data_IF_030901780058
#
_entry.id   IF_030901780058
#
_cell.length_a   1.000
_cell.length_b   1.000
_cell.length_c   1.000
_cell.angle_alpha   90.00
_cell.angle_beta   90.00
_cell.angle_gamma   90.00
#
_symmetry.space_group_name_H-M   'P 1'
#
loop_
_entity.id
_entity.type
_entity.pdbx_description
1 polymer ?
#
# COMPACT_ATOMS: atom_id res chain seq x y z
N UNK A 1 -6.07 -7.44 29.83
CA UNK A 1 -6.31 -6.14 28.91
C UNK A 1 -6.65 -6.11 27.49
N UNK A 2 -6.36 -7.17 26.81
CA UNK A 2 -6.54 -7.71 25.66
C UNK A 2 -8.30 -8.43 25.68
N UNK A 3 -8.77 -8.81 26.42
CA UNK A 3 -10.14 -8.98 26.31
C UNK A 3 -11.60 -7.56 26.68
N UNK A 4 -11.24 -6.52 26.88
CA UNK A 4 -11.91 -5.23 27.05
C UNK A 4 -12.29 -4.51 25.66
N UNK A 5 -11.34 -5.04 24.58
CA UNK A 5 -11.94 -4.79 22.78
C UNK A 5 -12.19 -5.58 22.01
N UNK A 6 -12.15 -6.76 22.23
CA UNK A 6 -11.83 -7.88 21.25
C UNK A 6 -13.57 -8.25 20.95
N UNK A 7 -14.41 -7.87 19.97
CA UNK A 7 -15.49 -8.71 19.46
C UNK A 7 -15.29 -9.95 18.47
N UNK A 8 -15.90 -10.59 19.19
CA UNK A 8 -15.64 -12.45 18.53
C UNK A 8 -15.66 -12.51 17.06
N UNK A 9 -16.18 -11.51 16.30
CA UNK A 9 -16.59 -11.15 14.76
C UNK A 9 -15.59 -10.59 14.50
N UNK A 10 -14.68 -9.38 14.87
CA UNK A 10 -13.71 -8.55 14.25
C UNK A 10 -12.24 -9.36 13.46
N UNK A 11 -12.65 -10.17 13.74
CA UNK A 11 -11.38 -11.61 13.14
C UNK A 11 -12.19 -11.48 11.71
N UNK A 12 -13.20 -11.83 11.40
CA UNK A 12 -13.70 -11.81 10.36
C UNK A 12 -13.57 -11.21 9.05
N UNK A 13 -13.25 -10.17 9.15
CA UNK A 13 -12.89 -9.18 8.55
C UNK A 13 -11.67 -8.70 8.26
N UNK A 14 -10.52 -9.24 8.94
CA UNK A 14 -9.40 -8.36 9.41
C UNK A 14 -8.03 -9.44 8.21
N UNK A 15 -7.07 -9.27 8.52
CA UNK A 15 -5.64 -10.19 7.56
C UNK A 15 -6.15 -11.79 7.69
N UNK A 16 -6.39 -11.60 9.48
CA UNK A 16 -6.47 -13.53 9.04
C UNK A 16 -7.86 -13.71 8.23
N UNK A 17 -8.51 -13.05 8.39
CA UNK A 17 -9.58 -13.76 7.32
C UNK A 17 -9.54 -13.65 6.00
N UNK A 18 -8.47 -12.73 5.24
CA UNK A 18 -7.74 -13.26 4.29
C UNK A 18 -7.33 -14.02 4.28
N UNK A 19 -6.16 -14.24 4.57
CA UNK A 19 -5.02 -15.18 4.76
C UNK A 19 -5.62 -16.97 4.63
N UNK A 20 -7.02 -16.66 5.61
CA UNK A 20 -7.82 -18.06 5.90
C UNK A 20 -8.36 -17.99 4.38
N UNK A 21 -9.16 -17.38 3.92
CA UNK A 21 -10.17 -17.55 2.24
C UNK A 21 -8.97 -18.08 1.19
N UNK A 22 -7.59 -17.09 1.51
CA UNK A 22 -6.80 -17.84 0.34
C UNK A 22 -6.42 -19.70 0.70
N UNK A 23 -6.47 -20.29 2.22
CA UNK A 23 -6.20 -21.44 2.37
C UNK A 23 -7.27 -22.14 1.81
N UNK A 24 -8.85 -21.78 2.11
CA UNK A 24 -9.59 -22.56 1.68
C UNK A 24 -10.22 -22.35 0.40
N UNK A 25 -9.28 -21.60 -0.78
CA UNK A 25 -9.21 -21.48 -1.92
C UNK A 25 -8.52 -22.56 -2.20
N UNK A 26 -6.82 -22.61 -1.56
CA UNK A 26 -6.14 -23.67 -2.43
C UNK A 26 -6.89 -25.03 -1.65
N UNK A 27 -7.37 -25.46 -0.53
CA UNK A 27 -7.92 -26.56 -0.08
C UNK A 27 -9.54 -26.82 -0.79
N UNK A 28 -9.95 -26.53 -1.92
CA UNK A 28 -11.18 -26.68 -2.89
C UNK A 28 -12.48 -26.40 -2.49
N UNK A 29 -12.24 -25.00 -0.79
CA UNK A 29 -13.32 -25.07 0.05
C UNK A 29 -13.77 -24.09 -0.65
N UNK A 30 -14.47 -23.94 -1.93
CA UNK A 30 -14.72 -22.96 -2.71
C UNK A 30 -16.05 -21.55 -1.62
N UNK A 31 -16.61 -22.33 -1.50
CA UNK A 31 -17.98 -21.81 -0.59
C UNK A 31 -16.95 -21.01 0.45
N UNK A 32 -16.25 -21.54 1.51
CA UNK A 32 -16.12 -21.48 2.50
C UNK A 32 -15.24 -20.21 2.36
N UNK A 33 -14.40 -20.33 1.46
CA UNK A 33 -13.37 -19.32 0.67
C UNK A 33 -13.76 -18.08 0.56
N UNK A 34 -14.88 -17.86 -0.28
CA UNK A 34 -15.55 -16.91 -1.00
C UNK A 34 -16.47 -16.26 0.42
N UNK A 35 -17.09 -16.71 1.49
CA UNK A 35 -18.00 -16.32 2.33
C UNK A 35 -17.03 -15.21 2.77
N UNK A 36 -15.75 -15.85 3.27
CA UNK A 36 -14.46 -15.13 4.22
C UNK A 36 -14.20 -13.70 2.93
N UNK A 37 -13.86 -14.56 2.40
CA UNK A 37 -13.32 -12.97 0.86
C UNK A 37 -14.63 -11.65 0.82
N UNK A 38 -15.79 -12.19 1.19
CA UNK A 38 -16.80 -11.26 1.39
C UNK A 38 -16.39 -10.14 1.70
N UNK A 39 -15.98 -10.58 2.92
CA UNK A 39 -16.42 -9.86 4.74
C UNK A 39 -15.12 -9.22 4.37
N UNK A 40 -13.78 -9.14 4.12
CA UNK A 40 -12.50 -8.78 3.47
C UNK A 40 -13.06 -7.29 2.33
N UNK A 41 -13.44 -8.54 1.15
CA UNK A 41 -14.24 -6.91 0.30
C UNK A 41 -14.44 -5.79 0.97
N UNK A 42 -15.82 -5.92 1.59
CA UNK A 42 -16.32 -5.26 2.71
C UNK A 42 -15.88 -4.12 3.29
N UNK A 43 -14.44 -4.61 4.12
CA UNK A 43 -13.82 -3.89 5.01
C UNK A 43 -13.49 -3.49 3.86
N UNK A 44 -12.08 -3.56 3.12
CA UNK A 44 -11.66 -2.65 2.36
C UNK A 44 -12.36 -1.92 1.41
N UNK A 45 -13.64 -1.80 0.92
CA UNK A 45 -14.56 -0.66 0.54
C UNK A 45 -15.43 0.41 1.62
N UNK A 46 -14.97 -0.15 2.83
CA UNK A 46 -15.81 0.95 4.08
C UNK A 46 -14.86 1.93 4.28
N UNK A 47 -15.20 2.74 4.91
CA UNK A 47 -13.85 3.73 5.39
C UNK A 47 -13.33 3.34 6.13
N UNK A 48 -11.89 3.62 6.14
CA UNK A 48 -11.06 3.07 7.04
C UNK A 48 -10.51 4.06 8.77
N UNK A 49 -10.36 3.26 9.05
CA UNK A 49 -10.26 4.11 10.52
C UNK A 49 -8.78 4.91 10.27
N UNK A 50 -9.25 6.10 10.41
CA UNK A 50 -8.19 7.37 10.39
C UNK A 50 -7.15 7.48 11.70
N UNK A 51 -7.42 6.73 12.62
CA UNK A 51 -6.10 6.36 13.70
C UNK A 51 -4.90 5.66 13.54
N UNK A 52 -3.78 6.38 12.84
CA UNK A 52 -3.09 5.71 12.49
C UNK A 52 -2.23 5.09 13.83
N UNK A 53 -2.08 3.99 14.19
CA UNK A 53 -1.37 3.26 15.18
C UNK A 53 -0.14 2.25 14.94
N UNK A 54 1.05 2.27 15.48
CA UNK A 54 1.87 1.41 15.34
C UNK A 54 1.74 0.14 16.42
N UNK A 55 0.74 -0.99 16.09
CA UNK A 55 0.55 -1.74 17.30
C UNK A 55 0.52 -2.94 16.28
N UNK A 56 1.21 -4.25 17.59
CA UNK A 56 1.27 -5.57 17.66
C UNK A 56 1.51 -5.59 16.94
N UNK A 57 2.90 -5.06 15.38
CA UNK A 57 3.22 -5.19 14.31
C UNK A 57 2.09 -4.78 13.02
N UNK A 58 1.07 -4.19 13.51
CA UNK A 58 -0.04 -3.88 12.59
C UNK A 58 0.02 -2.46 12.33
N UNK A 59 -0.47 -2.03 10.91
CA UNK A 59 -0.55 -0.60 10.74
C UNK A 59 -1.56 -0.41 9.49
N UNK A 60 -2.62 0.47 9.32
CA UNK A 60 -3.56 0.65 8.54
C UNK A 60 -2.91 -0.03 7.06
N UNK A 61 -1.61 0.37 6.49
CA UNK A 61 -0.86 0.41 5.47
C UNK A 61 -0.37 -1.20 5.05
N UNK A 62 -0.08 -1.97 6.37
CA UNK A 62 -0.22 -3.65 6.62
C UNK A 62 -1.21 -3.80 6.18
N UNK A 63 -2.43 -3.85 6.60
CA UNK A 63 -3.61 -4.26 6.55
C UNK A 63 -3.95 -4.33 5.06
N UNK A 64 -4.28 -3.11 4.30
CA UNK A 64 -4.84 -3.23 2.90
C UNK A 64 -4.03 -3.53 2.11
N UNK A 65 -2.68 -3.52 2.22
CA UNK A 65 -1.33 -4.55 1.13
C UNK A 65 -1.74 -5.45 1.84
N UNK A 66 -1.82 -6.09 2.74
CA UNK A 66 -1.72 -7.64 3.18
C UNK A 66 -3.28 -8.49 2.23
N UNK A 67 -4.28 -7.93 2.35
CA UNK A 67 -5.90 -8.28 1.56
C UNK A 67 -5.66 -7.81 0.62
N UNK A 68 -4.80 -6.58 -0.26
CA UNK A 68 -5.03 -6.46 -1.79
C UNK A 68 -3.74 -7.76 -2.03
N UNK A 69 -2.62 -8.25 -1.48
CA UNK A 69 -1.56 -8.88 -1.88
C UNK A 69 -2.43 -10.36 -2.22
N UNK A 70 -3.47 -10.77 -1.10
CA UNK A 70 -4.15 -12.15 -1.02
C UNK A 70 -5.47 -12.07 -2.26
N UNK A 71 -5.68 -11.04 -2.53
CA UNK A 71 -7.16 -10.92 -3.15
C UNK A 71 -6.41 -11.21 -4.87
N UNK A 72 -5.43 -10.72 -4.85
CA UNK A 72 -4.64 -9.87 -6.45
C UNK A 72 -3.79 -11.80 -6.83
N UNK A 73 -3.67 -12.47 -5.66
CA UNK A 73 -2.83 -13.41 -5.64
C UNK A 73 -3.69 -14.93 -6.46
N UNK A 74 -4.76 -14.94 -5.16
CA UNK A 74 -5.94 -16.42 -4.63
C UNK A 74 -6.74 -15.56 -5.58
N UNK A 75 -7.71 -14.48 -6.00
CA UNK A 75 -8.62 -14.26 -6.09
C UNK A 75 -9.07 -13.06 -7.46
N UNK A 76 -8.14 -13.50 -8.40
CA UNK A 76 -7.93 -12.08 -9.67
C UNK A 76 -9.34 -11.79 -10.06
N UNK A 77 -10.30 -12.54 -9.82
CA UNK A 77 -11.40 -11.89 -10.36
C UNK A 77 -12.40 -11.08 -9.49
N UNK A 78 -11.51 -11.04 -8.39
CA UNK A 78 -12.34 -9.94 -7.58
C UNK A 78 -11.90 -8.91 -7.13
N UNK A 79 -10.21 -8.99 -7.56
CA UNK A 79 -9.50 -8.03 -7.61
C UNK A 79 -10.34 -6.24 -8.18
N UNK A 80 -10.51 -6.31 -9.06
CA UNK A 80 -11.45 -5.28 -9.44
C UNK A 80 -12.40 -4.99 -8.78
N UNK A 81 -12.97 -5.08 -7.40
CA UNK A 81 -14.01 -4.75 -6.49
C UNK A 81 -12.85 -3.53 -5.47
N UNK A 82 -11.80 -3.68 -5.36
CA UNK A 82 -11.32 -3.16 -4.43
C UNK A 82 -10.14 -2.27 -4.79
N UNK A 83 -9.11 -2.71 -5.65
CA UNK A 83 -7.89 -2.58 -6.09
C UNK A 83 -7.88 -0.55 -6.06
N UNK A 84 -9.27 -0.53 -7.01
CA UNK A 84 -9.23 1.02 -6.99
C UNK A 84 -8.73 1.85 -5.61
N UNK A 85 -9.56 1.56 -4.76
CA UNK A 85 -9.91 1.94 -3.79
C UNK A 85 -8.90 2.15 -2.67
N UNK A 86 -8.15 0.12 -2.71
CA UNK A 86 -6.49 0.01 -2.44
C UNK A 86 -5.65 0.74 -2.38
N UNK A 87 -5.33 0.44 -3.72
CA UNK A 87 -4.21 1.55 -4.51
C UNK A 87 -4.28 3.16 -4.38
N UNK A 88 -5.52 3.64 -4.03
CA UNK A 88 -5.40 4.94 -3.60
C UNK A 88 -4.93 4.76 -2.36
N UNK A 89 -5.45 4.31 -1.07
CA UNK A 89 -5.06 4.79 0.19
C UNK A 89 -3.17 4.23 0.20
N UNK A 90 -2.59 3.40 -0.34
CA UNK A 90 -1.56 2.83 -0.58
C UNK A 90 -0.59 3.91 -1.24
N UNK A 91 -0.70 4.77 -2.23
CA UNK A 91 -0.45 5.69 -2.91
C UNK A 91 -0.68 7.06 -1.80
N UNK A 92 -1.57 6.99 -0.91
CA UNK A 92 -1.66 8.57 -0.02
C UNK A 92 -0.87 7.92 1.26
N UNK A 93 -0.57 6.82 1.45
CA UNK A 93 0.00 6.40 2.74
C UNK A 93 1.65 6.45 2.66
N UNK A 94 2.13 6.11 1.48
CA UNK A 94 3.28 6.28 1.00
C UNK A 94 3.79 7.61 0.68
N UNK A 95 2.99 9.02 0.27
CA UNK A 95 3.45 10.25 0.08
C UNK A 95 2.87 11.02 1.59
N UNK A 96 2.49 10.32 2.09
CA UNK A 96 2.58 10.76 3.45
C UNK A 96 3.62 10.64 4.09
N UNK A 97 4.42 9.35 4.06
CA UNK A 97 5.71 9.10 4.33
C UNK A 97 5.58 7.85 5.73
N UNK A 98 4.07 7.53 5.51
CA UNK A 98 3.38 6.50 6.55
C UNK A 98 3.89 4.92 6.02
N UNK A 99 5.30 4.75 6.42
CA UNK A 99 5.54 2.94 6.18
C UNK A 99 6.69 2.77 7.79
N UNK A 100 7.10 1.49 6.90
CA UNK A 100 8.00 0.80 7.94
C UNK A 100 8.48 -0.01 7.35
N UNK A 101 9.22 -1.14 7.59
CA UNK A 101 10.08 -2.06 6.50
C UNK A 101 9.32 -3.47 6.72
N UNK A 102 7.84 -3.65 7.42
CA UNK A 102 6.97 -4.71 7.08
C UNK A 102 5.60 -4.16 6.28
N UNK A 103 5.46 -3.12 6.27
CA UNK A 103 4.34 -2.16 5.30
C UNK A 103 5.03 -2.00 4.08
N UNK A 104 6.15 -2.02 4.17
CA UNK A 104 6.74 -1.58 3.02
C UNK A 104 7.34 -3.06 1.94
N UNK A 105 7.08 -4.42 3.14
CA UNK A 105 6.99 -5.43 1.90
C UNK A 105 6.06 -5.86 1.57
N UNK A 106 4.82 -5.95 2.22
CA UNK A 106 3.36 -5.98 1.93
C UNK A 106 3.23 -5.05 0.77
N UNK A 107 3.47 -3.93 0.68
CA UNK A 107 3.32 -3.06 -0.60
C UNK A 107 3.63 -3.78 -1.67
N UNK A 108 5.13 -4.13 -1.89
CA UNK A 108 5.64 -4.44 -2.50
C UNK A 108 5.27 -5.96 -3.40
N UNK A 109 4.98 -6.59 -2.28
CA UNK A 109 4.50 -7.83 -2.98
C UNK A 109 2.77 -7.70 -3.62
N UNK A 110 2.06 -6.71 -2.58
CA UNK A 110 0.45 -6.02 -3.29
C UNK A 110 0.69 -6.25 -4.78
N UNK A 111 1.47 -4.94 -5.10
CA UNK A 111 2.21 -4.46 -6.32
C UNK A 111 2.24 -4.91 -7.15
N UNK A 112 3.57 -6.44 -6.70
CA UNK A 112 3.90 -7.84 -7.89
C UNK A 112 2.63 -8.19 -8.27
N UNK A 113 1.52 -8.59 -7.08
CA UNK A 113 0.41 -9.57 -7.99
C UNK A 113 -0.61 -8.45 -8.35
N UNK A 114 -0.67 -7.62 -7.73
CA UNK A 114 -1.81 -6.76 -9.13
C UNK A 114 -1.44 -6.71 -10.50
N UNK A 115 0.15 -6.23 -10.64
CA UNK A 115 1.04 -6.19 -11.90
C UNK A 115 0.87 -7.46 -12.84
N UNK A 116 0.75 -8.21 -12.00
CA UNK A 116 0.84 -9.45 -12.49
C UNK A 116 -0.63 -9.73 -13.40
N UNK A 117 -1.28 -9.19 -12.69
CA UNK A 117 -2.95 -9.59 -13.43
C UNK A 117 -3.14 -7.91 -14.80
N UNK A 118 -2.14 -6.73 -14.07
CA UNK A 118 -3.12 -5.83 -15.36
C UNK A 118 -1.46 -5.53 -15.68
N UNK A 119 -0.49 -6.28 -16.49
CA UNK A 119 0.57 -5.87 -17.07
C UNK A 119 0.74 -5.24 -18.47
N UNK A 120 -0.50 -5.30 -19.14
CA UNK A 120 -0.76 -4.28 -20.51
C UNK A 120 -0.73 -2.97 -20.21
N UNK A 121 -1.16 -2.61 -19.11
CA UNK A 121 -1.33 -1.44 -18.77
C UNK A 121 -0.21 -0.04 -18.49
N UNK A 122 0.99 -1.13 -18.23
CA UNK A 122 2.53 -0.32 -17.66
C UNK A 122 2.89 -0.06 -18.47
N UNK A 123 2.74 -0.12 -20.08
CA UNK A 123 2.92 0.28 -20.99
C UNK A 123 2.94 1.85 -21.57
N UNK A 124 1.84 1.86 -21.29
CA UNK A 124 0.87 3.19 -20.82
C UNK A 124 0.99 4.59 -20.40
N UNK A 125 1.92 4.13 -19.45
CA UNK A 125 2.35 5.24 -17.85
C UNK A 125 3.50 5.63 -18.54
N UNK A 126 3.93 6.73 -18.72
CA UNK A 126 4.75 7.38 -18.63
C UNK A 126 5.08 8.70 -17.50
N UNK A 127 6.30 8.96 -17.25
CA UNK A 127 6.71 10.02 -16.61
C UNK A 127 8.24 10.90 -17.55
N UNK A 128 7.62 12.06 -17.80
CA UNK A 128 8.01 12.82 -19.00
C UNK A 128 8.40 14.21 -17.45
N UNK A 129 10.20 14.31 -18.40
CA UNK A 129 10.50 15.88 -17.71
C UNK A 129 10.73 16.87 -19.05
N UNK A 130 10.30 17.79 -19.06
CA UNK A 130 10.11 18.64 -20.04
C UNK A 130 9.50 17.71 -21.64
N UNK A 131 8.09 17.12 -21.24
CA UNK A 131 8.05 16.50 -22.21
C UNK A 131 8.65 15.30 -23.19
N UNK A 132 9.95 15.06 -21.92
CA UNK A 132 10.23 13.97 -22.47
C UNK A 132 10.40 12.66 -22.12
N UNK A 133 10.20 11.39 -22.16
CA UNK A 133 10.03 10.75 -21.13
C UNK A 133 11.45 10.06 -20.94
N UNK A 134 11.45 10.00 -19.38
CA UNK A 134 12.77 9.67 -18.96
C UNK A 134 12.25 8.12 -18.22
N UNK A 135 11.05 7.96 -18.02
CA UNK A 135 10.50 6.89 -17.26
C UNK A 135 11.80 5.13 -17.86
N UNK A 136 11.94 4.85 -16.34
CA UNK A 136 12.40 3.45 -16.83
C UNK A 136 11.32 2.33 -16.22
N UNK A 137 11.45 1.18 -16.39
CA UNK A 137 10.29 0.42 -15.84
C UNK A 137 11.08 -1.16 -15.41
N UNK A 138 10.38 -1.91 -14.37
CA UNK A 138 10.71 -3.03 -14.27
C UNK A 138 9.23 -3.99 -14.64
N UNK A 139 9.02 -4.97 -14.38
CA UNK A 139 8.19 -5.74 -14.32
C UNK A 139 6.92 -5.62 -13.61
N UNK A 140 6.87 -4.47 -12.47
CA UNK A 140 5.83 -3.70 -11.42
C UNK A 140 5.22 -2.73 -11.73
N UNK A 141 6.10 -1.58 -12.53
CA UNK A 141 5.75 -0.03 -12.18
C UNK A 141 6.71 0.43 -13.86
N UNK A 142 6.16 1.37 -13.21
CA UNK A 142 6.95 2.84 -14.01
C UNK A 142 8.18 3.39 -13.02
N UNK A 143 9.60 3.63 -13.41
CA UNK A 143 10.00 4.67 -12.11
C UNK A 143 10.76 5.24 -13.03
N UNK A 144 11.17 6.42 -12.29
CA UNK A 144 12.27 7.33 -13.02
C UNK A 144 13.29 7.81 -12.14
N UNK A 145 14.66 7.77 -11.67
CA UNK A 145 15.55 8.40 -11.15
C UNK A 145 15.81 10.52 -11.02
N UNK A 146 15.13 10.90 -10.02
CA UNK A 146 15.00 12.00 -10.27
C UNK A 146 16.52 13.04 -9.44
N UNK A 147 17.12 13.23 -10.45
CA UNK A 147 18.76 13.84 -9.84
C UNK A 147 18.68 15.47 -9.76
N UNK A 148 17.73 16.35 -10.25
CA UNK A 148 17.60 17.26 -10.10
C UNK A 148 17.01 18.29 -8.92
N UNK A 149 17.70 18.94 -8.84
CA UNK A 149 16.86 19.84 -7.17
C UNK A 149 15.39 20.26 -7.29
N UNK A 150 15.09 20.75 -8.73
CA UNK A 150 14.02 21.30 -9.07
C UNK A 150 14.02 20.84 -10.56
N UNK A 151 12.29 20.10 -11.01
CA UNK A 151 11.94 19.50 -11.97
C UNK A 151 10.70 19.83 -12.27
N UNK A 152 10.08 19.81 -13.48
CA UNK A 152 8.85 20.09 -14.05
C UNK A 152 8.93 18.39 -14.54
N UNK A 153 7.37 17.99 -13.51
CA UNK A 153 7.33 16.30 -14.07
C UNK A 153 5.92 16.43 -14.51
N UNK A 154 5.69 15.86 -15.44
CA UNK A 154 4.58 15.48 -15.70
C UNK A 154 4.41 13.78 -16.11
N UNK A 155 3.36 13.37 -15.33
CA UNK A 155 2.93 11.94 -15.16
C UNK A 155 1.52 11.75 -16.10
N UNK A 156 1.91 10.81 -16.86
CA UNK A 156 0.72 10.74 -18.27
C UNK A 156 0.76 9.13 -18.08
N UNK A 157 -0.64 9.23 -18.25
CA UNK A 157 -1.60 7.61 -17.72
C UNK A 157 -2.86 7.97 -19.37
N UNK A 158 -1.55 6.90 -20.19
CA UNK A 158 -2.46 6.58 -21.80
C UNK A 158 -3.31 5.59 -21.44
N UNK A 159 -3.09 4.74 -20.54
CA UNK A 159 -4.38 3.49 -20.12
C UNK A 159 -6.00 3.80 -19.85
N UNK A 160 -5.96 2.20 -20.03
CA UNK A 160 -7.76 2.97 -19.87
C UNK A 160 -7.96 2.12 -18.08
N UNK A 161 -7.12 2.01 -17.07
CA UNK A 161 -7.38 2.14 -15.88
C UNK A 161 -6.65 3.63 -15.01
N UNK A 162 -6.82 3.33 -13.79
CA UNK A 162 -6.45 4.72 -12.94
C UNK A 162 -4.91 4.41 -12.49
N UNK A 163 -4.14 4.99 -12.44
CA UNK A 163 -2.66 5.06 -12.49
C UNK A 163 -2.58 6.00 -11.20
N UNK A 164 -1.64 5.30 -10.34
CA UNK A 164 -1.27 5.63 -9.25
C UNK A 164 0.30 6.46 -8.99
N UNK A 165 0.52 7.45 -8.32
CA UNK A 165 2.22 7.44 -8.17
C UNK A 165 2.77 7.49 -6.67
N UNK A 166 3.83 7.90 -6.31
CA UNK A 166 4.55 8.25 -5.07
C UNK A 166 5.36 8.97 -5.29
N UNK A 167 5.87 9.94 -4.52
CA UNK A 167 7.36 10.39 -4.91
C UNK A 167 7.69 10.63 -3.38
N UNK A 168 9.40 9.90 -3.87
CA UNK A 168 10.71 10.33 -2.38
C UNK A 168 11.40 10.58 -2.90
N UNK A 169 11.51 11.66 -1.55
CA UNK A 169 12.63 12.79 -1.81
C UNK A 169 13.90 11.95 -0.48
N UNK A 170 14.84 12.20 -0.45
CA UNK A 170 15.63 11.62 0.79
C UNK A 170 16.74 12.59 0.97
N UNK A 171 17.52 13.32 2.04
CA UNK A 171 18.56 14.04 2.12
C UNK A 171 18.80 14.92 3.05
N UNK A 172 19.92 14.92 3.71
CA UNK A 172 20.16 15.91 5.02
C UNK A 172 20.15 17.48 4.84
N UNK A 173 19.27 17.78 5.39
CA UNK A 173 18.71 19.49 5.88
C UNK A 173 20.55 20.02 5.69
N UNK A 174 20.96 21.01 5.05
CA UNK A 174 22.10 21.69 5.45
C UNK A 174 21.86 22.74 6.41
N UNK A 175 21.30 22.73 6.86
CA UNK A 175 21.30 23.13 8.26
C UNK A 175 20.16 22.59 9.68
N UNK A 176 20.60 22.06 10.41
CA UNK A 176 19.71 21.72 11.81
C UNK A 176 18.65 22.57 12.12
N UNK A 177 17.40 21.84 11.84
CA UNK A 177 16.47 22.92 12.35
C UNK A 177 16.22 23.52 13.83
N UNK A 178 16.15 24.73 14.06
CA UNK A 178 15.98 25.59 15.58
C UNK A 178 15.11 24.77 16.28
N UNK A 179 13.78 24.38 15.61
CA UNK A 179 13.15 24.05 16.50
C UNK A 179 13.19 22.36 16.63
N UNK A 180 13.08 21.83 18.14
CA UNK A 180 13.35 20.31 18.44
C UNK A 180 11.63 19.97 17.53
N UNK A 181 11.81 18.45 16.71
CA UNK A 181 10.88 18.19 16.03
C UNK A 181 10.19 16.82 17.18
N UNK A 182 9.03 17.46 18.27
CA UNK A 182 8.59 16.33 18.98
C UNK A 182 7.34 15.48 18.09
N UNK A 183 7.00 14.46 18.04
CA UNK A 183 6.44 13.47 17.32
C UNK A 183 6.17 12.26 17.95
N UNK A 184 5.61 12.07 18.67
CA UNK A 184 5.03 10.53 19.77
C UNK A 184 6.94 9.80 20.41
N UNK A 185 8.05 10.77 19.77
CA UNK A 185 9.49 10.25 20.65
C UNK A 185 10.36 11.39 21.03
N UNK A 186 10.51 11.44 22.27
CA UNK A 186 11.44 12.50 22.70
C UNK A 186 12.80 11.78 23.20
N UNK A 187 13.88 12.62 22.52
CA UNK A 187 14.87 11.80 22.76
C UNK A 187 15.48 13.51 23.41
N UNK A 188 16.55 13.06 24.61
CA UNK A 188 17.48 14.14 25.11
C UNK A 188 18.68 13.49 25.38
N UNK A 189 19.82 14.13 25.12
CA UNK A 189 21.26 14.04 25.34
C UNK A 189 22.00 15.21 26.74
N UNK A 190 22.58 14.37 27.31
CA UNK A 190 23.28 15.09 28.14
C UNK A 190 24.97 14.88 28.23
N UNK A 191 25.69 16.23 27.92
CA UNK A 191 26.53 15.82 28.21
C UNK A 191 27.86 15.90 28.89
N UNK A 192 28.15 15.27 30.08
CA UNK A 192 29.26 15.55 31.06
C UNK A 192 30.53 15.88 31.56
#
# INVERSE_FOLDING_TARGET
>A
MLEQHFNAKDWQSDTLSAWLSAAYQLLKQDEEAHKLLENVIAKLNSERDVQWLYRHYSDPLIQDSSMLYVIARHFPKELAKVSEKVLTRIAQDLNQQRYNTLSSAMVLLALDAYAQQNQAELSALHIQQNGQDISQSNSLFRYADLTETQMNLDFVNSSTQTAWFALSQSGYPQKADNKALSNGLEIYRTLY
#
